data_IF_516898241242
#
_entry.id   IF_516898241242
#
_cell.length_a   1.000
_cell.length_b   1.000
_cell.length_c   1.000
_cell.angle_alpha   90.00
_cell.angle_beta   90.00
_cell.angle_gamma   90.00
#
_symmetry.space_group_name_H-M   'P 1'
#
loop_
_entity.id
_entity.type
_entity.pdbx_description
1 polymer ?
#
# COMPACT_ATOMS: atom_id res chain seq x y z
N UNK A 1 -2.95 20.66 2.73
CA UNK A 1 -2.43 22.02 3.54
C UNK A 1 -3.16 22.28 4.71
N UNK A 2 -2.90 21.40 5.75
CA UNK A 2 -3.54 22.06 7.02
C UNK A 2 -2.42 22.02 8.11
N UNK A 3 -1.91 22.65 8.35
CA UNK A 3 -0.87 23.62 8.86
C UNK A 3 -0.83 23.15 10.72
N UNK A 4 -0.08 22.09 11.12
CA UNK A 4 0.22 21.58 12.43
C UNK A 4 0.40 23.18 13.17
N UNK A 5 -0.22 23.57 13.48
CA UNK A 5 -0.24 24.82 14.50
C UNK A 5 0.13 24.87 15.86
N UNK A 6 -0.84 23.20 16.52
CA UNK A 6 -0.36 23.09 17.56
C UNK A 6 0.55 22.49 18.11
N UNK A 7 1.90 22.29 17.81
CA UNK A 7 3.02 21.21 18.20
C UNK A 7 3.88 22.36 18.40
N UNK A 8 4.09 24.29 18.50
CA UNK A 8 4.73 25.38 18.73
C UNK A 8 4.76 25.07 19.94
N UNK A 9 3.61 25.26 20.62
CA UNK A 9 2.53 25.55 21.87
C UNK A 9 3.77 24.25 22.90
N UNK A 10 3.81 22.46 22.34
CA UNK A 10 3.72 21.65 23.04
C UNK A 10 5.18 21.21 23.40
N UNK A 11 5.83 21.69 22.45
CA UNK A 11 7.39 21.50 22.31
C UNK A 11 8.32 22.39 23.11
N UNK A 12 7.73 23.94 23.71
CA UNK A 12 8.33 24.63 24.38
C UNK A 12 7.88 24.14 25.89
N UNK A 13 6.43 23.50 26.29
CA UNK A 13 5.68 23.40 27.73
C UNK A 13 6.41 21.93 28.27
N UNK A 14 7.01 20.79 27.44
CA UNK A 14 7.43 19.72 28.04
C UNK A 14 9.14 20.04 29.00
N UNK A 15 9.56 20.79 28.18
CA UNK A 15 11.21 20.94 28.89
C UNK A 15 10.78 22.01 30.21
N UNK A 16 10.00 22.97 30.20
CA UNK A 16 9.89 23.80 31.27
C UNK A 16 8.53 22.56 32.22
N UNK A 17 7.95 22.31 31.70
CA UNK A 17 7.13 21.19 32.72
C UNK A 17 8.07 20.49 33.59
N UNK A 18 9.14 19.80 32.63
CA UNK A 18 10.06 18.89 33.38
C UNK A 18 11.28 19.76 34.55
N UNK A 19 11.42 21.40 33.60
CA UNK A 19 12.63 22.02 34.55
C UNK A 19 11.62 22.44 35.81
N UNK A 20 10.29 22.58 36.02
CA UNK A 20 9.80 22.95 37.40
C UNK A 20 9.22 21.81 37.88
N UNK A 21 9.22 20.58 37.55
CA UNK A 21 9.17 19.54 38.58
C UNK A 21 10.86 18.89 39.27
N UNK A 22 11.33 19.51 38.69
CA UNK A 22 12.63 19.30 39.26
C UNK A 22 12.84 20.04 40.46
N UNK A 23 12.87 21.52 39.64
CA UNK A 23 12.50 22.56 40.86
C UNK A 23 11.84 22.53 42.02
N UNK A 24 11.15 22.57 41.72
CA UNK A 24 10.07 21.71 42.75
C UNK A 24 10.15 20.95 43.78
N UNK A 25 10.35 19.54 43.26
CA UNK A 25 10.99 18.42 43.84
C UNK A 25 12.29 18.57 44.81
N UNK A 26 13.20 19.01 44.08
CA UNK A 26 14.43 20.25 44.78
C UNK A 26 14.07 20.78 45.75
N UNK A 27 13.51 21.75 45.62
CA UNK A 27 12.90 22.67 46.39
C UNK A 27 12.07 22.11 47.79
N UNK A 28 11.94 21.18 47.72
CA UNK A 28 10.87 20.55 49.05
C UNK A 28 12.00 19.59 49.60
N UNK A 29 12.78 18.89 48.74
CA UNK A 29 13.71 17.97 49.30
C UNK A 29 14.65 18.69 50.47
N UNK A 30 14.82 20.17 49.98
CA UNK A 30 16.38 21.13 50.82
C UNK A 30 15.45 21.84 51.80
N UNK A 31 14.24 21.67 51.84
CA UNK A 31 13.51 22.43 52.94
C UNK A 31 12.62 21.54 54.00
N UNK A 32 12.60 20.59 53.82
CA UNK A 32 12.63 19.34 54.59
C UNK A 32 13.41 18.56 55.52
N UNK A 33 13.44 19.11 56.92
CA UNK A 33 14.41 18.81 57.99
C UNK A 33 14.50 17.36 58.15
N UNK A 34 15.85 16.83 57.99
CA UNK A 34 16.42 15.22 58.28
C UNK A 34 15.52 14.73 59.05
N UNK A 35 15.43 15.25 60.49
CA UNK A 35 14.83 14.98 61.14
C UNK A 35 13.21 14.19 61.39
N UNK A 36 12.91 14.81 60.02
CA UNK A 36 11.73 14.36 59.88
C UNK A 36 11.99 13.06 58.73
N UNK A 37 12.09 11.76 59.13
CA UNK A 37 12.14 10.80 58.21
C UNK A 37 12.02 10.31 57.18
N UNK A 38 10.35 10.50 57.28
CA UNK A 38 9.03 10.23 56.45
C UNK A 38 8.90 11.58 55.21
N UNK A 39 8.33 12.65 55.40
CA UNK A 39 8.72 13.74 54.40
C UNK A 39 10.04 13.66 53.26
N UNK A 40 11.22 13.64 54.17
CA UNK A 40 12.52 13.73 53.56
C UNK A 40 12.72 12.50 52.77
N UNK A 41 12.26 11.64 52.90
CA UNK A 41 11.94 9.96 52.30
C UNK A 41 11.09 10.23 50.80
N UNK A 42 9.80 10.74 51.16
CA UNK A 42 9.05 11.07 50.31
C UNK A 42 9.50 11.90 48.55
N UNK A 43 10.52 13.19 49.31
CA UNK A 43 10.90 13.85 48.05
C UNK A 43 12.07 13.27 47.52
N UNK A 44 12.77 12.16 48.06
CA UNK A 44 13.78 11.53 47.63
C UNK A 44 12.87 10.46 46.25
N UNK A 45 12.01 10.00 46.83
CA UNK A 45 10.89 9.08 45.99
C UNK A 45 10.30 10.00 44.41
N UNK A 46 9.92 11.44 44.65
CA UNK A 46 9.61 12.09 43.51
C UNK A 46 9.99 12.18 42.73
N UNK A 47 11.33 11.99 43.12
CA UNK A 47 12.64 12.70 41.84
C UNK A 47 12.51 11.53 40.51
N UNK A 48 11.81 9.99 40.81
CA UNK A 48 11.77 9.33 39.58
C UNK A 48 10.73 9.64 39.11
N UNK A 49 9.73 10.53 39.14
CA UNK A 49 8.64 11.21 38.25
C UNK A 49 9.34 12.24 37.26
N UNK A 50 10.17 13.14 37.57
CA UNK A 50 11.14 13.52 36.37
C UNK A 50 11.54 12.65 35.76
N UNK A 51 12.44 11.86 36.77
CA UNK A 51 13.65 11.01 35.49
C UNK A 51 12.94 10.63 34.49
N UNK A 52 11.74 9.49 34.61
CA UNK A 52 11.08 8.72 34.00
C UNK A 52 10.08 9.92 32.99
N UNK A 53 9.74 10.91 32.98
CA UNK A 53 9.36 11.77 32.75
C UNK A 53 10.38 12.26 31.07
N UNK A 54 11.58 12.89 31.43
CA UNK A 54 12.93 13.21 31.16
C UNK A 54 12.97 12.25 29.79
N UNK A 55 12.92 10.42 30.19
CA UNK A 55 12.97 9.83 29.39
C UNK A 55 12.59 9.33 28.34
N UNK A 56 10.88 9.60 28.84
CA UNK A 56 9.91 9.19 28.05
C UNK A 56 9.94 10.51 26.83
N UNK A 57 10.12 11.76 27.65
CA UNK A 57 9.74 13.05 26.50
C UNK A 57 11.26 12.88 25.55
N UNK A 58 12.54 12.50 25.41
CA UNK A 58 13.32 12.92 25.04
C UNK A 58 14.66 11.71 25.09
N UNK A 59 13.96 10.88 25.19
CA UNK A 59 14.86 9.37 25.02
C UNK A 59 15.89 9.08 25.98
N UNK A 60 16.66 8.35 25.34
CA UNK A 60 17.83 7.58 26.31
C UNK A 60 19.02 9.25 27.03
N UNK A 61 18.93 10.13 26.57
CA UNK A 61 20.13 11.24 26.97
C UNK A 61 18.89 12.04 27.75
N UNK A 62 17.69 12.58 27.31
CA UNK A 62 16.93 12.94 28.50
C UNK A 62 16.28 12.52 29.66
N UNK A 63 16.75 11.13 30.10
CA UNK A 63 16.52 10.22 31.20
C UNK A 63 17.79 10.34 31.58
N UNK A 64 19.00 10.07 31.28
CA UNK A 64 20.39 9.99 31.56
C UNK A 64 20.74 11.66 32.32
N UNK A 65 20.38 12.75 31.15
CA UNK A 65 20.62 14.09 31.81
C UNK A 65 19.90 14.12 32.80
N UNK A 66 18.56 14.01 32.90
CA UNK A 66 17.60 14.50 34.03
C UNK A 66 18.34 13.98 35.44
N UNK A 67 18.27 12.54 35.36
CA UNK A 67 19.10 11.87 36.31
C UNK A 67 20.82 12.13 37.21
N UNK A 68 21.57 12.53 36.12
CA UNK A 68 23.04 13.15 36.36
C UNK A 68 22.28 14.78 37.08
N UNK A 69 21.58 15.65 36.18
CA UNK A 69 21.16 16.79 36.60
C UNK A 69 20.55 16.66 38.43
N UNK A 70 19.51 16.01 38.47
CA UNK A 70 19.09 15.63 40.27
C UNK A 70 20.22 14.93 41.05
N UNK A 71 20.80 14.23 40.35
CA UNK A 71 22.08 13.55 41.33
C UNK A 71 23.42 14.37 41.82
N UNK A 72 23.50 15.62 40.90
CA UNK A 72 24.47 16.97 41.06
C UNK A 72 23.74 17.59 42.38
N UNK A 73 22.68 17.90 42.43
CA UNK A 73 21.99 18.35 43.67
C UNK A 73 21.74 17.45 44.61
N UNK A 74 21.22 16.18 44.61
CA UNK A 74 21.10 15.26 45.55
C UNK A 74 22.18 15.27 46.49
N UNK A 75 23.44 14.89 45.95
CA UNK A 75 24.56 14.51 46.67
C UNK A 75 25.37 15.30 47.75
N UNK A 76 25.61 16.22 47.31
CA UNK A 76 26.11 17.72 47.75
C UNK A 76 25.30 17.83 49.28
N UNK A 77 23.55 17.51 49.43
CA UNK A 77 22.77 17.57 50.13
C UNK A 77 23.33 16.58 51.43
N UNK A 78 23.53 14.99 50.68
CA UNK A 78 23.53 14.07 51.55
C UNK A 78 24.77 14.01 52.49
N UNK A 79 25.75 14.73 51.76
CA UNK A 79 27.25 14.28 52.35
C UNK A 79 27.26 15.77 52.83
N UNK A 80 26.84 16.89 53.34
CA UNK A 80 26.84 17.98 53.92
C UNK A 80 25.15 17.48 55.19
N UNK A 81 24.39 16.52 54.90
CA UNK A 81 23.37 16.95 56.49
C UNK A 81 23.48 15.41 56.71
N UNK A 82 23.60 14.27 56.60
CA UNK A 82 23.68 13.03 56.64
C UNK A 82 24.54 12.72 56.86
N UNK A 83 24.99 12.24 58.39
CA UNK A 83 26.57 11.99 58.98
C UNK A 83 25.49 10.37 59.61
N UNK A 84 26.43 9.56 59.27
CA UNK A 84 25.88 8.23 59.64
C UNK A 84 25.91 7.28 59.05
N UNK A 85 25.29 5.90 59.51
CA UNK A 85 24.75 4.57 58.97
C UNK A 85 23.82 5.35 57.67
N UNK A 86 22.86 5.73 58.14
CA UNK A 86 22.10 5.82 57.56
C UNK A 86 22.19 6.84 56.03
N UNK A 87 23.68 7.44 55.87
CA UNK A 87 23.96 8.13 54.61
C UNK A 87 24.42 6.99 53.66
N UNK A 88 24.37 5.41 54.03
CA UNK A 88 24.39 4.59 52.79
C UNK A 88 23.20 4.41 51.65
N UNK A 89 22.18 4.68 52.82
CA UNK A 89 21.02 3.93 51.99
C UNK A 89 20.40 5.12 51.19
N UNK A 90 20.98 6.28 51.13
CA UNK A 90 20.56 7.56 50.63
C UNK A 90 21.65 7.68 49.23
N UNK A 91 23.04 7.38 49.43
CA UNK A 91 23.81 7.33 48.35
C UNK A 91 23.24 5.88 47.52
N UNK A 92 22.66 4.88 47.92
CA UNK A 92 22.18 3.98 47.42
C UNK A 92 21.15 4.44 45.97
N UNK A 93 20.26 5.11 46.61
CA UNK A 93 19.53 5.61 45.27
C UNK A 93 20.39 6.74 44.44
N UNK A 94 21.05 6.77 43.55
CA UNK A 94 22.01 7.29 42.89
C UNK A 94 22.08 6.31 41.61
N UNK A 95 22.52 5.12 41.92
CA UNK A 95 22.55 4.24 40.82
C UNK A 95 21.17 3.52 40.37
N UNK A 96 19.94 3.93 41.29
CA UNK A 96 18.88 3.66 40.51
C UNK A 96 18.22 4.79 39.90
N UNK A 97 18.26 6.04 40.39
CA UNK A 97 18.26 7.27 39.24
C UNK A 97 18.61 7.32 37.81
N UNK A 98 20.35 6.47 38.11
CA UNK A 98 20.48 6.34 36.81
C UNK A 98 20.07 5.25 35.93
N UNK A 99 19.56 4.14 37.23
CA UNK A 99 18.96 2.81 36.44
C UNK A 99 17.51 2.99 35.58
N UNK A 100 17.00 3.86 36.52
CA UNK A 100 15.41 4.26 35.99
C UNK A 100 15.51 5.32 34.85
N UNK A 101 16.70 6.37 34.65
CA UNK A 101 16.58 7.34 33.52
C UNK A 101 17.51 6.39 32.32
N UNK A 102 18.03 5.56 32.53
CA UNK A 102 18.74 4.47 31.54
C UNK A 102 17.38 3.72 31.04
N UNK A 103 16.75 2.89 31.73
CA UNK A 103 15.70 1.76 31.56
C UNK A 103 14.36 3.19 30.67
N UNK A 104 14.20 3.60 31.41
CA UNK A 104 13.11 4.57 30.71
C UNK A 104 13.14 5.06 28.93
N UNK A 105 14.31 5.44 28.94
CA UNK A 105 15.38 5.95 27.90
C UNK A 105 15.17 5.08 26.68
N UNK A 106 15.88 3.29 27.31
CA UNK A 106 16.21 3.15 26.48
C UNK A 106 14.77 2.20 25.98
N UNK A 107 13.83 2.32 26.83
CA UNK A 107 12.63 1.19 26.17
C UNK A 107 11.93 2.45 25.43
N UNK A 108 11.65 4.13 25.45
CA UNK A 108 11.03 4.89 25.08
C UNK A 108 11.97 4.81 23.32
N UNK A 109 13.47 4.72 23.61
CA UNK A 109 13.83 4.86 22.01
C UNK A 109 13.43 3.26 21.34
N UNK A 110 13.58 2.09 22.09
CA UNK A 110 13.52 1.10 21.44
C UNK A 110 12.11 0.90 20.66
N UNK A 111 10.89 1.61 21.43
CA UNK A 111 9.58 1.62 21.20
C UNK A 111 9.14 2.60 19.77
N UNK A 112 9.88 3.40 19.74
CA UNK A 112 10.01 4.45 18.78
C UNK A 112 10.64 3.78 17.16
N UNK A 113 11.51 3.35 18.02
CA UNK A 113 12.17 1.96 16.44
C UNK A 113 11.58 1.32 15.89
N UNK A 114 10.82 0.38 16.90
CA UNK A 114 9.98 -0.83 16.42
C UNK A 114 8.59 0.13 15.83
N UNK A 115 8.12 1.07 16.45
CA UNK A 115 6.95 1.68 15.52
C UNK A 115 7.50 2.14 14.30
N UNK A 116 8.45 2.84 13.91
CA UNK A 116 8.79 2.98 12.40
C UNK A 116 9.03 2.10 11.65
N UNK A 117 9.61 0.69 12.26
CA UNK A 117 9.68 -0.55 11.75
C UNK A 117 8.51 -0.83 11.04
N UNK A 118 7.49 -1.22 11.81
CA UNK A 118 6.11 -1.60 11.46
C UNK A 118 5.53 -0.76 10.38
N UNK A 119 5.31 0.64 10.62
CA UNK A 119 4.91 2.05 9.64
C UNK A 119 5.50 1.08 8.30
N UNK A 120 6.84 1.13 8.30
CA UNK A 120 7.43 0.76 7.10
C UNK A 120 7.14 -0.69 6.47
N UNK A 121 6.91 -1.68 7.20
CA UNK A 121 6.22 -2.94 6.80
C UNK A 121 4.84 -3.12 6.20
N UNK A 122 4.43 -1.94 7.12
CA UNK A 122 2.70 -1.81 6.45
C UNK A 122 2.45 -1.23 4.98
N UNK A 123 3.46 -0.08 5.07
CA UNK A 123 3.64 0.61 3.68
C UNK A 123 4.18 -0.49 2.73
N UNK A 124 5.51 -1.22 3.01
CA UNK A 124 5.66 -1.96 1.78
C UNK A 124 4.98 -2.95 1.32
N UNK A 125 3.93 -3.57 2.81
CA UNK A 125 3.01 -4.84 2.35
C UNK A 125 1.41 -3.84 1.49
N UNK A 126 1.63 -3.05 1.90
CA UNK A 126 0.32 -2.12 0.95
C UNK A 126 0.57 -1.73 -0.45
N UNK A 127 2.01 -1.46 -0.46
CA UNK A 127 2.33 -1.09 -2.05
C UNK A 127 2.40 -2.66 -2.84
N UNK A 128 2.92 -3.68 -2.27
CA UNK A 128 2.79 -5.11 -3.00
C UNK A 128 1.76 -5.66 -3.29
N UNK A 129 0.71 -5.17 -2.10
CA UNK A 129 -0.48 -5.93 -3.01
C UNK A 129 -1.53 -5.08 -3.85
N UNK A 130 -1.07 -3.79 -3.76
CA UNK A 130 -1.86 -2.60 -5.14
C UNK A 130 -1.24 -3.29 -6.28
N UNK A 131 0.30 -3.35 -6.15
CA UNK A 131 1.09 -3.74 -7.60
C UNK A 131 -0.05 -5.20 -8.14
N UNK A 132 0.08 -6.40 -6.91
CA UNK A 132 -0.53 -7.86 -7.26
C UNK A 132 -2.12 -7.52 -7.90
N UNK A 133 -3.00 -6.59 -7.68
CA UNK A 133 -3.92 -6.57 -8.17
C UNK A 133 -4.01 -6.04 -9.22
N UNK A 134 -3.67 -4.61 -9.32
CA UNK A 134 -2.94 -4.13 -10.85
C UNK A 134 -2.95 -5.54 -11.81
N UNK A 135 -1.56 -6.16 -11.02
CA UNK A 135 -1.21 -7.10 -12.47
C UNK A 135 -2.42 -8.14 -12.74
N UNK A 136 -2.89 -8.52 -11.46
CA UNK A 136 -4.02 -9.83 -11.84
C UNK A 136 -5.38 -9.16 -12.76
N UNK A 137 -5.66 -7.66 -12.27
CA UNK A 137 -6.45 -7.09 -13.27
C UNK A 137 -5.95 -6.92 -14.62
N UNK A 138 -5.21 -6.44 -15.29
CA UNK A 138 -4.11 -6.81 -16.36
C UNK A 138 -4.27 -7.78 -17.06
N UNK A 139 -3.98 -9.27 -16.65
CA UNK A 139 -3.89 -10.76 -16.70
C UNK A 139 -5.73 -10.71 -17.26
N UNK A 140 -6.29 -10.48 -16.42
CA UNK A 140 -7.85 -10.80 -16.77
C UNK A 140 -8.55 -9.92 -17.92
N UNK A 141 -7.19 -8.85 -17.78
CA UNK A 141 -8.09 -8.47 -19.36
C UNK A 141 -7.29 -9.03 -21.03
N UNK A 142 -6.36 -9.12 -20.69
CA UNK A 142 -5.12 -10.09 -21.50
C UNK A 142 -6.05 -11.23 -21.71
N UNK A 143 -6.50 -12.23 -20.94
CA UNK A 143 -7.33 -13.22 -20.67
C UNK A 143 -8.65 -13.10 -22.23
N UNK A 144 -9.48 -12.13 -21.55
CA UNK A 144 -10.77 -11.21 -22.23
C UNK A 144 -10.21 -11.43 -23.54
N UNK A 145 -9.31 -10.53 -23.90
CA UNK A 145 -9.38 -10.06 -25.31
C UNK A 145 -8.81 -11.15 -26.43
N UNK A 146 -7.78 -12.35 -25.41
CA UNK A 146 -7.36 -14.05 -25.72
C UNK A 146 -8.60 -14.72 -26.27
N UNK A 147 -9.80 -14.77 -25.67
CA UNK A 147 -10.54 -15.51 -25.91
C UNK A 147 -11.53 -14.86 -26.55
N UNK A 148 -11.72 -13.48 -27.26
CA UNK A 148 -12.43 -12.61 -28.01
C UNK A 148 -11.50 -13.11 -29.63
N UNK A 149 -10.46 -13.10 -29.44
CA UNK A 149 -9.35 -12.92 -30.22
C UNK A 149 -9.63 -14.61 -31.17
N UNK A 150 -9.88 -15.65 -30.08
CA UNK A 150 -10.12 -17.12 -30.47
C UNK A 150 -11.02 -17.56 -31.27
N UNK A 151 -12.32 -17.02 -30.42
CA UNK A 151 -13.66 -17.15 -30.76
C UNK A 151 -13.72 -16.21 -32.22
N UNK A 152 -13.30 -15.18 -32.56
CA UNK A 152 -13.46 -14.57 -34.04
C UNK A 152 -12.41 -15.27 -35.12
N UNK A 153 -11.08 -16.08 -34.73
CA UNK A 153 -10.55 -16.75 -35.80
C UNK A 153 -11.09 -18.18 -35.75
N UNK A 154 -11.90 -18.77 -34.75
CA UNK A 154 -12.83 -20.08 -35.04
C UNK A 154 -14.04 -19.75 -35.99
N UNK A 155 -14.35 -18.59 -35.94
CA UNK A 155 -15.36 -18.19 -36.24
C UNK A 155 -15.11 -17.94 -38.43
N UNK A 156 -14.17 -17.15 -38.47
CA UNK A 156 -13.71 -16.82 -39.41
C UNK A 156 -13.57 -18.10 -40.31
N UNK A 157 -12.89 -18.87 -39.44
CA UNK A 157 -11.85 -20.49 -40.09
C UNK A 157 -13.79 -21.45 -40.82
N UNK A 158 -14.60 -21.49 -39.82
CA UNK A 158 -15.91 -22.00 -40.07
C UNK A 158 -16.54 -21.57 -40.95
N UNK A 159 -16.26 -20.01 -40.96
CA UNK A 159 -17.16 -18.97 -42.13
C UNK A 159 -16.49 -19.28 -43.30
N UNK A 160 -15.46 -19.85 -43.56
CA UNK A 160 -14.73 -19.84 -44.76
C UNK A 160 -14.79 -21.32 -45.10
N UNK A 161 -14.92 -22.08 -44.40
CA UNK A 161 -15.09 -23.67 -44.61
C UNK A 161 -17.06 -23.66 -45.59
N UNK A 162 -17.80 -23.17 -44.84
CA UNK A 162 -19.06 -22.56 -45.13
C UNK A 162 -19.47 -22.85 -46.15
N UNK A 163 -18.83 -20.97 -46.46
CA UNK A 163 -18.22 -20.61 -47.32
C UNK A 163 -18.08 -20.96 -49.18
N UNK A 164 -17.15 -22.07 -48.66
CA UNK A 164 -17.23 -22.75 -50.00
C UNK A 164 -17.55 -24.16 -50.44
N UNK A 165 -18.49 -24.78 -49.24
CA UNK A 165 -19.36 -25.30 -49.28
C UNK A 165 -20.50 -24.96 -50.41
N UNK A 166 -20.82 -23.13 -49.83
CA UNK A 166 -22.13 -23.03 -50.28
C UNK A 166 -21.69 -22.17 -52.07
N UNK A 167 -20.44 -21.91 -52.29
CA UNK A 167 -20.38 -21.76 -53.75
C UNK A 167 -19.90 -22.87 -54.59
N UNK A 168 -20.30 -24.49 -53.67
CA UNK A 168 -20.37 -25.49 -54.69
C UNK A 168 -21.58 -25.37 -55.77
N UNK A 169 -22.85 -25.68 -54.36
CA UNK A 169 -23.89 -25.35 -55.26
C UNK A 169 -24.37 -24.82 -56.08
N UNK A 170 -23.59 -23.60 -55.68
CA UNK A 170 -24.04 -22.34 -56.49
C UNK A 170 -23.08 -22.22 -58.30
N UNK A 171 -22.58 -22.81 -57.96
CA UNK A 171 -21.50 -22.95 -59.14
C UNK A 171 -22.41 -24.08 -59.90
N UNK A 172 -22.42 -25.36 -59.41
CA UNK A 172 -23.34 -26.30 -59.89
C UNK A 172 -24.66 -25.38 -60.85
N UNK A 173 -25.64 -24.90 -59.93
CA UNK A 173 -27.05 -24.23 -60.38
C UNK A 173 -26.71 -23.54 -61.48
N UNK A 174 -25.62 -22.74 -61.87
CA UNK A 174 -25.28 -21.58 -62.54
C UNK A 174 -25.12 -22.52 -63.74
N UNK A 175 -24.06 -23.35 -63.64
CA UNK A 175 -23.44 -24.53 -64.94
C UNK A 175 -24.56 -25.04 -65.29
N UNK A 176 -25.70 -25.42 -64.44
CA UNK A 176 -26.87 -26.60 -64.99
C UNK A 176 -27.80 -25.43 -66.04
N UNK A 177 -27.72 -23.86 -65.36
CA UNK A 177 -28.57 -22.70 -65.73
C UNK A 177 -27.73 -22.50 -67.57
N UNK A 178 -26.90 -21.74 -67.22
CA UNK A 178 -25.54 -22.07 -68.26
C UNK A 178 -25.89 -23.16 -69.53
N UNK A 179 -26.17 -24.58 -69.12
CA UNK A 179 -26.24 -24.93 -70.26
C UNK A 179 -27.37 -25.51 -71.39
N UNK A 180 -28.54 -25.30 -70.18
CA UNK A 180 -30.37 -25.30 -70.29
C UNK A 180 -30.24 -23.97 -71.37
N UNK A 181 -29.62 -22.29 -71.65
CA UNK A 181 -29.11 -21.37 -71.97
C UNK A 181 -29.09 -21.94 -73.26
N UNK A 182 -27.90 -22.61 -73.55
CA UNK A 182 -27.38 -22.66 -75.30
C UNK A 182 -28.38 -23.71 -75.79
N UNK A 183 -29.93 -24.27 -75.09
CA UNK A 183 -30.76 -25.16 -75.52
C UNK A 183 -32.17 -24.42 -75.65
N UNK A 184 -31.97 -23.57 -75.70
CA UNK A 184 -33.41 -22.06 -75.48
C UNK A 184 -32.78 -21.08 -76.20
N UNK A 185 -32.59 -20.38 -77.04
CA UNK A 185 -32.22 -19.31 -77.49
C UNK A 185 -33.49 -17.92 -77.34
N UNK A 186 -32.75 -16.45 -77.81
CA UNK A 186 -33.31 -15.18 -77.40
C UNK A 186 -34.72 -15.23 -78.36
N UNK A 187 -35.89 -15.34 -77.29
CA UNK A 187 -36.72 -15.67 -77.85
C UNK A 187 -38.07 -16.34 -77.37
N UNK A 188 -37.08 -17.63 -76.28
CA UNK A 188 -38.09 -18.74 -75.90
C UNK A 188 -38.89 -18.30 -74.80
N UNK A 189 -40.33 -18.75 -74.06
CA UNK A 189 -40.77 -18.17 -73.21
C UNK A 189 -40.02 -18.47 -71.85
N UNK A 190 -38.85 -19.49 -71.90
CA UNK A 190 -38.34 -19.78 -70.68
C UNK A 190 -37.11 -19.15 -70.39
N UNK A 191 -36.86 -18.32 -71.54
CA UNK A 191 -35.34 -17.55 -71.28
C UNK A 191 -35.13 -16.82 -70.12
N UNK A 192 -36.19 -16.03 -69.84
CA UNK A 192 -36.61 -15.09 -68.52
C UNK A 192 -36.36 -15.76 -66.97
N UNK A 193 -36.72 -16.81 -67.02
CA UNK A 193 -36.45 -17.73 -65.70
C UNK A 193 -35.01 -18.66 -65.75
N UNK A 194 -33.98 -18.31 -66.68
CA UNK A 194 -32.92 -18.27 -66.57
C UNK A 194 -31.96 -17.21 -66.01
N UNK A 195 -32.28 -16.25 -67.03
CA UNK A 195 -32.02 -14.82 -66.50
C UNK A 195 -31.80 -14.66 -64.95
N UNK A 196 -32.81 -14.42 -64.53
CA UNK A 196 -33.61 -14.75 -62.79
C UNK A 196 -32.55 -15.70 -61.97
N UNK A 197 -32.72 -16.88 -62.66
CA UNK A 197 -32.07 -17.53 -61.69
C UNK A 197 -30.18 -17.46 -61.51
N UNK A 198 -29.70 -16.96 -62.49
CA UNK A 198 -28.49 -16.72 -62.68
C UNK A 198 -28.10 -14.78 -62.13
N UNK A 199 -29.09 -14.29 -62.01
CA UNK A 199 -28.94 -12.90 -61.37
C UNK A 199 -29.02 -13.23 -59.57
N UNK A 200 -29.75 -14.29 -59.37
CA UNK A 200 -29.82 -14.40 -57.83
C UNK A 200 -28.51 -15.32 -57.24
N UNK A 201 -28.15 -16.14 -58.60
CA UNK A 201 -26.95 -16.84 -57.96
C UNK A 201 -25.89 -15.90 -58.13
N UNK A 202 -25.58 -14.88 -59.00
CA UNK A 202 -24.58 -13.72 -58.84
C UNK A 202 -24.55 -13.54 -57.37
N UNK A 203 -25.66 -12.59 -57.40
CA UNK A 203 -26.36 -12.16 -55.93
C UNK A 203 -25.61 -12.82 -54.47
N UNK A 204 -25.92 -13.98 -54.70
CA UNK A 204 -25.92 -14.92 -52.93
C UNK A 204 -24.45 -15.21 -53.43
N UNK A 205 -23.19 -15.07 -54.74
CA UNK A 205 -22.32 -15.42 -54.23
C UNK A 205 -20.96 -13.83 -53.65
N UNK A 206 -22.14 -12.61 -54.19
CA UNK A 206 -21.70 -11.52 -53.69
C UNK A 206 -22.09 -11.23 -51.61
N UNK A 207 -23.39 -11.76 -51.45
CA UNK A 207 -23.73 -12.11 -49.77
C UNK A 207 -22.29 -12.52 -49.26
N UNK A 208 -22.61 -13.91 -49.63
CA UNK A 208 -20.99 -14.65 -48.89
C UNK A 208 -19.73 -14.33 -48.66
N UNK A 209 -19.41 -13.75 -50.37
CA UNK A 209 -17.84 -12.81 -50.20
C UNK A 209 -18.27 -11.80 -48.97
N UNK A 210 -18.88 -10.73 -49.08
CA UNK A 210 -19.04 -9.90 -48.49
C UNK A 210 -19.33 -10.30 -46.94
N UNK A 211 -19.86 -11.17 -46.46
CA UNK A 211 -19.93 -11.98 -45.16
C UNK A 211 -18.50 -12.58 -44.49
N UNK A 212 -17.56 -13.12 -45.36
CA UNK A 212 -16.39 -13.35 -45.51
C UNK A 212 -15.48 -12.80 -45.32
N UNK A 213 -15.58 -11.55 -45.62
CA UNK A 213 -14.41 -10.08 -45.78
C UNK A 213 -14.93 -9.47 -44.54
N UNK A 214 -15.92 -9.75 -43.58
CA UNK A 214 -15.90 -9.59 -42.60
C UNK A 214 -15.87 -9.95 -41.06
N UNK A 215 -15.82 -11.32 -41.88
CA UNK A 215 -15.54 -12.38 -40.39
C UNK A 215 -13.74 -12.67 -40.75
N UNK A 216 -13.58 -11.60 -41.77
CA UNK A 216 -11.75 -12.53 -41.80
C UNK A 216 -11.47 -11.61 -40.55
N UNK A 217 -10.14 -12.22 -39.72
CA UNK A 217 -9.40 -11.36 -38.96
C UNK A 217 -8.07 -10.32 -39.85
N UNK A 218 -7.98 -8.88 -39.19
CA UNK A 218 -7.57 -7.95 -39.28
C UNK A 218 -5.85 -9.39 -38.77
N UNK A 219 -5.10 -9.49 -40.02
CA UNK A 219 -3.70 -10.02 -39.93
C UNK A 219 -2.90 -8.75 -39.56
N UNK A 220 -2.67 -8.53 -37.81
CA UNK A 220 -1.71 -7.42 -37.72
C UNK A 220 -0.33 -7.60 -38.09
N UNK A 221 0.00 -7.41 -39.60
CA UNK A 221 0.97 -7.21 -39.59
C UNK A 221 2.56 -6.37 -38.70
N UNK A 222 3.10 -7.30 -38.69
CA UNK A 222 4.05 -6.84 -37.57
C UNK A 222 5.32 -6.26 -38.93
N UNK A 223 5.00 -4.62 -38.20
CA UNK A 223 6.05 -3.96 -39.54
C UNK A 223 7.08 -4.23 -38.35
N UNK A 224 8.36 -4.63 -38.70
CA UNK A 224 9.61 -5.14 -37.63
C UNK A 224 10.14 -3.56 -37.59
#
# INVERSE_FOLDING_TARGET
MWLDKTNGWRRWSRPAILALMVLGVTAGHMTVPVTRQVPHDLFVRLYYLPIALGGAWFGLWGGLGTAGLITLVYLPHILFVHHGPLTFGYLLEIPVFLGVGLLTGLIVDRQAQYRRGLEGQAETLARSHRELQEQTRLLLEKEAQLHRADRLSALGQLSAGLAHEIRNPLGAIKGAVEILEEDYPSGHPKAEFYAIILKEVKRLNGVVTNFLNFARPVSMRFVP
#
